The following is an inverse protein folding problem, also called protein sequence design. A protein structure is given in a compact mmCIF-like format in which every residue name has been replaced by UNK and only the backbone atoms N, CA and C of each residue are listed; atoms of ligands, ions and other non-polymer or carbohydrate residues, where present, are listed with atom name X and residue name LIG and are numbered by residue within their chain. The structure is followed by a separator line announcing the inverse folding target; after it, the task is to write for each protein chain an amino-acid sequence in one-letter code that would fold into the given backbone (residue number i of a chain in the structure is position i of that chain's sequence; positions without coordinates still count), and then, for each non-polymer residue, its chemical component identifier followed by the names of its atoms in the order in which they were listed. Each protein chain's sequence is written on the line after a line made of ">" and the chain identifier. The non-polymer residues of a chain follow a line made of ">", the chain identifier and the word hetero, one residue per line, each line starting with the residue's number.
data_IF_069337130378
#
_entry.id   IF_069337130378
#
_cell.length_a   1.000
_cell.length_b   1.000
_cell.length_c   1.000
_cell.angle_alpha   90.00
_cell.angle_beta   90.00
_cell.angle_gamma   90.00
#
_symmetry.space_group_name_H-M   'P 1'
#
loop_
_entity.id
_entity.type
_entity.pdbx_description
1 polymer ?
#
# COMPACT_ATOMS: atom_id res chain seq x y z
N UNK A 1 18.21 -24.22 -22.96
CA UNK A 1 18.00 -24.18 -21.70
C UNK A 1 16.91 -23.79 -21.51
N UNK A 2 15.40 -24.26 -21.05
CA UNK A 2 13.88 -23.60 -21.67
C UNK A 2 13.59 -23.13 -19.93
N UNK A 3 14.17 -21.50 -20.07
CA UNK A 3 13.25 -21.09 -18.76
C UNK A 3 11.37 -21.44 -18.05
N UNK A 4 11.88 -22.12 -17.09
CA UNK A 4 10.52 -22.17 -16.40
C UNK A 4 9.80 -20.65 -16.74
N UNK A 5 8.84 -20.95 -17.06
CA UNK A 5 8.31 -19.31 -17.40
C UNK A 5 7.12 -20.13 -15.65
N UNK A 6 7.54 -19.33 -14.78
CA UNK A 6 6.75 -19.49 -13.54
C UNK A 6 4.79 -19.32 -13.54
N UNK A 7 4.02 -20.51 -14.05
CA UNK A 7 2.68 -20.44 -14.21
C UNK A 7 1.78 -19.25 -13.12
N UNK A 8 2.63 -18.42 -12.76
CA UNK A 8 1.95 -17.28 -11.82
C UNK A 8 0.84 -16.75 -12.05
N UNK A 9 0.61 -16.64 -13.83
CA UNK A 9 -0.41 -15.61 -13.80
C UNK A 9 -1.21 -16.07 -14.96
N UNK A 10 -1.09 -17.65 -14.41
CA UNK A 10 -2.19 -18.85 -15.74
C UNK A 10 -3.63 -18.96 -14.83
N UNK A 11 -3.58 -18.29 -13.66
CA UNK A 11 -4.82 -18.29 -12.53
C UNK A 11 -5.69 -16.93 -13.05
N UNK A 12 -6.85 -16.79 -13.29
CA UNK A 12 -7.78 -15.94 -13.76
C UNK A 12 -8.34 -15.86 -12.29
N UNK A 13 -7.97 -13.94 -11.69
CA UNK A 13 -8.63 -14.03 -10.08
C UNK A 13 -10.04 -13.23 -10.07
N UNK A 14 -11.19 -13.57 -9.33
CA UNK A 14 -11.97 -12.90 -9.93
C UNK A 14 -11.89 -11.21 -9.00
N UNK A 15 -11.56 -10.66 -7.74
CA UNK A 15 -11.55 -10.11 -7.19
C UNK A 15 -9.63 -9.85 -6.89
N UNK A 16 -8.78 -8.53 -7.18
CA UNK A 16 -7.63 -8.22 -6.68
C UNK A 16 -7.88 -6.74 -6.51
N UNK A 17 -7.24 -6.76 -5.21
CA UNK A 17 -6.87 -5.48 -4.59
C UNK A 17 -5.83 -4.57 -4.77
N UNK A 18 -5.52 -3.79 -5.25
CA UNK A 18 -4.54 -3.07 -5.21
C UNK A 18 -4.33 -1.91 -4.37
N UNK A 19 -2.80 -2.24 -3.62
CA UNK A 19 -2.60 -1.45 -2.39
C UNK A 19 -1.80 -0.05 -2.14
N UNK A 20 -1.85 0.78 -2.12
CA UNK A 20 -1.25 2.40 -2.48
C UNK A 20 0.09 2.08 -1.57
N UNK A 21 0.88 2.77 -1.54
CA UNK A 21 1.90 3.69 -0.48
C UNK A 21 1.08 4.69 0.46
N UNK A 22 1.43 4.82 1.75
CA UNK A 22 0.97 6.17 1.99
C UNK A 22 1.43 6.54 3.35
N UNK A 23 2.45 5.25 4.42
CA UNK A 23 3.31 5.77 5.28
C UNK A 23 1.81 5.47 6.59
N UNK A 24 1.81 6.00 7.80
CA UNK A 24 0.86 5.68 8.58
C UNK A 24 -1.04 5.99 8.37
N UNK A 25 -0.92 6.49 7.40
CA UNK A 25 -2.26 6.30 6.24
C UNK A 25 -2.75 4.80 5.48
N UNK A 26 -1.70 4.03 5.99
CA UNK A 26 -1.68 2.40 5.65
C UNK A 26 -3.29 1.91 6.34
N UNK A 27 -3.52 2.28 7.74
CA UNK A 27 -4.46 2.13 8.52
C UNK A 27 -5.64 2.37 7.98
N UNK A 28 -5.51 3.38 7.13
CA UNK A 28 -6.97 2.84 6.12
C UNK A 28 -7.53 2.43 5.39
N UNK A 29 -6.31 1.55 4.70
CA UNK A 29 -6.48 0.65 4.18
C UNK A 29 -7.10 -0.50 4.60
N UNK A 30 -6.61 -0.88 6.02
CA UNK A 30 -7.70 -2.21 6.84
C UNK A 30 -8.81 -1.43 6.97
N UNK A 31 -9.53 -0.14 7.28
CA UNK A 31 -10.85 0.16 7.38
C UNK A 31 -11.67 0.42 6.05
N UNK A 32 -11.14 0.30 4.85
CA UNK A 32 -11.50 0.22 3.50
C UNK A 32 -11.65 -1.61 3.17
N UNK A 33 -10.44 -1.91 3.58
CA UNK A 33 -10.90 -3.53 3.78
C UNK A 33 -11.96 -4.14 4.09
N UNK A 34 -11.85 -3.64 5.56
CA UNK A 34 -12.99 -4.19 6.69
C UNK A 34 -14.45 -3.84 5.48
N UNK A 35 -14.75 -2.51 5.37
CA UNK A 35 -15.69 -2.33 4.96
C UNK A 35 -16.27 -3.08 3.60
N UNK A 36 -15.01 -3.26 2.66
CA UNK A 36 -15.55 -4.30 1.85
C UNK A 36 -15.70 -5.84 1.88
N UNK A 37 -15.28 -6.27 2.91
CA UNK A 37 -15.55 -7.54 3.44
C UNK A 37 -17.07 -7.75 4.00
N UNK A 38 -17.02 -6.77 4.68
CA UNK A 38 -18.57 -6.75 5.40
C UNK A 38 -20.02 -6.88 4.03
N UNK A 39 -19.18 -6.21 2.67
CA UNK A 39 -20.02 -6.05 1.56
C UNK A 39 -19.97 -7.44 0.58
N UNK A 40 -19.42 -8.67 1.39
CA UNK A 40 -18.89 -9.93 0.61
C UNK A 40 -17.94 -9.57 -0.65
N UNK A 41 -17.41 -8.28 -0.83
CA UNK A 41 -16.21 -7.94 -1.73
C UNK A 41 -14.38 -8.61 -1.22
N UNK A 42 -14.50 -9.82 -1.61
CA UNK A 42 -13.26 -9.91 -0.80
C UNK A 42 -12.21 -10.74 -2.28
N UNK A 43 -10.76 -10.38 -1.50
CA UNK A 43 -9.68 -10.20 -2.91
C UNK A 43 -9.62 -11.93 -2.91
N UNK A 44 -9.28 -12.11 -4.57
CA UNK A 44 -8.19 -13.70 -4.40
C UNK A 44 -6.47 -13.02 -4.31
N UNK A 45 -6.41 -11.91 -5.27
CA UNK A 45 -4.90 -11.60 -4.96
C UNK A 45 -4.89 -10.23 -4.09
N UNK A 46 -3.56 -9.90 -3.52
CA UNK A 46 -3.18 -8.84 -3.31
C UNK A 46 -2.23 -7.91 -4.14
N UNK A 47 -2.01 -6.83 -4.43
CA UNK A 47 -0.78 -6.14 -4.80
C UNK A 47 -0.89 -4.79 -4.17
N UNK A 48 0.36 -4.63 -3.05
CA UNK A 48 0.97 -3.52 -2.52
C UNK A 48 2.27 -3.10 -2.62
N UNK A 49 1.73 -1.72 -1.71
CA UNK A 49 3.45 -0.80 -2.09
C UNK A 49 3.75 -0.38 -0.69
N UNK A 50 4.59 -0.22 -0.19
CA UNK A 50 5.11 0.86 1.43
C UNK A 50 3.93 0.17 2.43
N UNK A 51 2.99 1.27 2.90
CA UNK A 51 1.94 0.88 3.64
C UNK A 51 0.86 -0.22 3.20
N UNK A 52 0.60 -0.09 2.21
CA UNK A 52 -0.25 -1.04 1.47
C UNK A 52 0.54 -2.25 1.19
N UNK A 53 1.28 -2.67 1.09
CA UNK A 53 2.20 -4.10 1.44
C UNK A 53 1.99 -4.45 2.92
N UNK A 54 2.35 -3.75 3.68
CA UNK A 54 2.29 -3.99 5.22
C UNK A 54 0.94 -4.19 5.40
N UNK A 55 -0.27 -3.85 5.03
CA UNK A 55 -1.38 -3.57 4.91
C UNK A 55 -2.24 -5.57 4.53
N UNK A 56 -1.43 -5.03 3.66
CA UNK A 56 -1.57 -6.93 2.35
C UNK A 56 -1.23 -7.92 3.02
N UNK A 57 -0.25 -7.75 3.47
CA UNK A 57 0.73 -8.94 3.95
C UNK A 57 -0.02 -9.60 5.09
N UNK A 58 -0.38 -8.60 6.40
CA UNK A 58 -1.08 -8.72 7.84
C UNK A 58 -2.54 -9.57 6.93
N UNK A 59 -2.90 -9.29 5.89
CA UNK A 59 -4.22 -9.78 5.74
C UNK A 59 -4.09 -11.07 5.23
N UNK A 60 -3.00 -11.02 4.31
CA UNK A 60 -2.98 -12.14 3.00
C UNK A 60 -2.33 -13.15 4.84
N UNK A 61 -1.65 -13.10 5.70
CA UNK A 61 -1.22 -14.11 6.47
C UNK A 61 -2.47 -14.39 7.75
N UNK A 62 -3.92 -13.64 6.91
CA UNK A 62 -4.68 -14.62 7.71
C UNK A 62 -5.73 -13.91 8.96
N UNK A 63 -4.91 -12.54 8.89
CA UNK A 63 -5.79 -11.39 10.11
C UNK A 63 -6.81 -11.06 9.63
N UNK A 64 -7.73 -10.25 10.46
CA UNK A 64 -8.62 -10.01 10.25
C UNK A 64 -8.28 -7.96 10.29
N UNK A 65 -9.09 -7.36 9.58
CA UNK A 65 -8.43 -6.16 8.91
C UNK A 65 -8.16 -5.06 10.56
N UNK A 66 -9.31 -5.30 11.24
CA UNK A 66 -9.33 -4.60 12.51
C UNK A 66 -8.30 -4.88 13.97
N UNK A 67 -8.29 -6.40 13.59
CA UNK A 67 -7.13 -6.98 14.67
C UNK A 67 -6.04 -6.79 14.49
N UNK A 68 -5.35 -5.95 13.19
CA UNK A 68 -4.18 -5.74 13.14
C UNK A 68 -4.30 -3.86 13.61
N UNK A 69 -4.99 -3.66 13.74
CA UNK A 69 -4.96 -2.32 14.86
C UNK A 69 -4.47 -2.56 16.35
N UNK A 70 -4.54 -4.16 16.52
CA UNK A 70 -4.11 -4.55 18.57
C UNK A 70 -2.16 -4.62 17.87
N UNK A 71 -2.08 -4.81 17.11
CA UNK A 71 -0.18 -5.36 16.92
C UNK A 71 0.47 -3.98 16.91
N UNK A 72 -0.29 -2.90 16.64
CA UNK A 72 0.01 -1.49 16.71
C UNK A 72 0.02 -0.62 18.12
N UNK A 73 -1.05 -1.18 18.64
CA UNK A 73 -1.63 -0.28 20.36
C UNK A 73 -0.55 -0.28 20.88
N UNK A 74 -0.05 0.80 21.22
CA UNK A 74 0.76 1.37 22.46
C UNK A 74 2.46 1.21 21.71
N UNK A 75 2.49 1.34 20.51
CA UNK A 75 3.93 1.68 20.04
C UNK A 75 4.15 2.56 19.28
N UNK A 76 5.41 3.42 19.16
CA UNK A 76 5.74 4.67 18.58
C UNK A 76 6.37 4.27 17.26
N UNK A 77 6.19 5.58 16.55
CA UNK A 77 7.27 5.40 15.48
C UNK A 77 8.95 4.50 15.61
N UNK A 78 9.51 5.41 16.88
CA UNK A 78 10.70 4.95 17.23
C UNK A 78 11.06 3.51 17.55
N UNK A 79 9.84 2.62 18.43
CA UNK A 79 9.84 1.21 18.53
C UNK A 79 10.04 0.65 17.19
N UNK A 80 9.73 1.32 15.88
CA UNK A 80 9.93 -0.03 14.62
C UNK A 80 11.22 0.95 13.71
N UNK A 81 11.74 1.93 14.24
CA UNK A 81 12.50 2.18 13.80
C UNK A 81 14.32 2.74 14.70
N UNK A 82 15.40 2.29 13.78
CA UNK A 82 16.56 2.95 14.55
C UNK A 82 17.20 3.83 13.73
N UNK A 83 17.48 4.74 14.87
CA UNK A 83 18.68 6.23 14.37
C UNK A 83 19.59 5.85 13.96
N UNK A 84 20.46 6.31 12.79
CA UNK A 84 21.81 5.84 12.60
C UNK A 84 22.27 7.14 11.89
N UNK A 85 23.75 6.70 12.29
CA UNK A 85 24.47 7.94 11.85
C UNK A 85 24.00 8.15 9.90
N UNK A 86 24.07 9.48 10.22
CA UNK A 86 23.54 9.52 8.67
C UNK A 86 24.17 9.81 6.98
N UNK A 87 24.46 8.53 6.58
CA UNK A 87 25.50 8.37 5.35
C UNK A 87 24.70 8.01 4.22
N UNK A 88 23.21 7.35 4.30
CA UNK A 88 22.50 6.97 3.46
C UNK A 88 21.16 6.95 3.16
N UNK A 89 20.74 6.96 4.76
CA UNK A 89 19.19 7.58 5.33
C UNK A 89 19.32 7.98 7.12
N UNK A 90 18.76 8.39 7.48
CA UNK A 90 18.49 8.90 8.66
C UNK A 90 18.11 7.43 9.75
N UNK A 91 17.05 6.74 9.28
CA UNK A 91 17.04 5.39 9.95
C UNK A 91 17.12 4.07 9.09
N UNK A 92 17.25 2.81 10.18
CA UNK A 92 17.28 1.26 9.59
C UNK A 92 15.67 0.98 10.03
N UNK A 93 15.59 -0.08 9.34
CA UNK A 93 14.34 -1.00 9.49
C UNK A 93 14.14 -2.38 9.98
N UNK A 94 15.27 -2.48 10.96
CA UNK A 94 15.95 -3.42 11.67
C UNK A 94 15.03 -4.18 12.63
N UNK A 95 14.32 -2.95 13.60
CA UNK A 95 13.22 -3.29 14.46
C UNK A 95 12.11 -3.75 13.70
N UNK A 96 11.54 -3.24 12.87
CA UNK A 96 10.58 -3.55 11.80
C UNK A 96 10.86 -4.39 11.00
N UNK A 97 11.49 -4.90 10.92
CA UNK A 97 11.65 -6.62 10.48
C UNK A 97 11.65 -7.54 11.55
N UNK A 98 12.05 -7.09 12.96
CA UNK A 98 11.78 -8.18 13.66
C UNK A 98 10.58 -7.97 14.53
N UNK A 99 9.41 -6.59 14.20
CA UNK A 99 8.01 -6.51 14.20
C UNK A 99 7.52 -7.67 13.70
N UNK A 100 7.98 -7.40 12.26
CA UNK A 100 6.48 -8.52 11.21
C UNK A 100 7.19 -10.09 11.56
N UNK A 101 8.60 -10.26 11.42
CA UNK A 101 8.93 -11.65 12.29
C UNK A 101 8.43 -12.14 13.76
N UNK A 102 8.06 -11.07 14.24
CA UNK A 102 7.41 -11.54 15.65
C UNK A 102 5.64 -11.37 15.56
N UNK A 103 5.04 -11.29 14.48
CA UNK A 103 3.31 -10.86 14.26
C UNK A 103 2.66 -12.04 13.46
N UNK A 104 3.66 -11.86 12.42
CA UNK A 104 3.92 -13.11 11.28
C UNK A 104 3.80 -14.41 11.63
N UNK A 105 2.67 -15.38 10.78
CA UNK A 105 2.63 -16.85 11.06
C UNK A 105 3.33 -17.27 10.10
N UNK A 106 3.53 -16.42 8.82
CA UNK A 106 3.67 -17.14 7.57
C UNK A 106 5.46 -16.15 7.79
N UNK A 107 6.63 -16.58 7.38
CA UNK A 107 7.65 -16.46 7.39
C UNK A 107 7.99 -15.67 5.39
N UNK A 108 7.18 -16.50 4.81
CA UNK A 108 7.89 -16.25 2.67
C UNK A 108 6.34 -15.85 2.57
N UNK A 109 6.68 -15.18 1.50
CA UNK A 109 5.42 -14.61 0.80
C UNK A 109 4.59 -16.00 0.04
N UNK A 110 5.20 -17.39 -0.12
CA UNK A 110 5.06 -18.35 -0.67
C UNK A 110 4.12 -19.12 0.13
N UNK A 111 4.09 -18.82 1.70
CA UNK A 111 3.43 -19.50 2.40
C UNK A 111 2.35 -18.62 3.25
N UNK A 112 2.05 -17.24 2.51
CA UNK A 112 0.77 -16.52 2.86
C UNK A 112 -0.51 -17.32 2.44
N UNK A 113 -1.92 -17.42 3.06
CA UNK A 113 -3.18 -17.99 2.65
C UNK A 113 -3.60 -17.58 1.67
N UNK A 114 -3.19 -15.96 1.00
CA UNK A 114 -3.74 -15.29 -0.21
C UNK A 114 -2.17 -14.73 -0.86
N UNK A 115 -2.47 -15.16 -2.29
CA UNK A 115 -1.01 -14.25 -3.05
C UNK A 115 -0.94 -12.72 -3.12
N UNK A 116 0.28 -12.41 -2.47
CA UNK A 116 0.94 -11.23 -2.22
C UNK A 116 2.28 -10.73 -3.51
N UNK A 117 1.62 -9.57 -4.09
CA UNK A 117 2.76 -9.58 -5.05
C UNK A 117 2.95 -8.00 -3.93
N UNK A 118 4.45 -8.07 -3.67
CA UNK A 118 5.17 -6.65 -2.71
C UNK A 118 5.87 -5.92 -3.96
N UNK A 119 5.34 -4.34 -4.58
CA UNK A 119 6.29 -3.98 -4.96
C UNK A 119 7.07 -2.81 -4.67
N UNK A 120 8.63 -2.88 -5.14
CA UNK A 120 9.59 -2.26 -4.65
C UNK A 120 10.19 -1.28 -5.78
N UNK A 121 11.48 -0.64 -5.61
CA UNK A 121 12.27 -0.14 -6.77
C UNK A 121 13.59 -0.53 -6.49
N UNK A 122 14.01 -1.21 -7.59
CA UNK A 122 15.66 -1.79 -7.41
C UNK A 122 16.12 -0.35 -7.91
N UNK A 123 17.35 -0.04 -7.07
CA UNK A 123 17.84 1.43 -6.96
C UNK A 123 18.91 0.96 -8.08
N UNK A 124 19.48 0.30 -8.18
CA UNK A 124 20.51 -0.08 -8.96
C UNK A 124 20.52 -0.18 -10.58
N UNK A 125 19.07 -0.23 -11.27
CA UNK A 125 19.03 -0.66 -12.14
C UNK A 125 17.78 -0.19 -12.58
N UNK A 126 17.19 1.09 -11.58
CA UNK A 126 15.96 2.22 -11.62
C UNK A 126 14.76 1.33 -12.40
N UNK A 127 14.34 0.23 -11.91
CA UNK A 127 13.32 0.06 -12.43
C UNK A 127 12.26 -1.47 -11.44
N UNK A 128 11.11 -1.13 -11.43
CA UNK A 128 10.18 -1.80 -10.82
C UNK A 128 10.62 -3.22 -10.41
N UNK A 129 10.36 -3.81 -8.75
CA UNK A 129 10.56 -5.06 -8.72
C UNK A 129 9.11 -5.68 -8.28
N UNK A 130 8.74 -7.00 -8.28
CA UNK A 130 7.65 -7.50 -8.08
C UNK A 130 7.78 -8.91 -7.22
N UNK A 131 8.01 -8.45 -6.06
CA UNK A 131 7.92 -9.57 -4.86
C UNK A 131 6.85 -10.62 -4.68
N UNK A 132 7.02 -11.85 -4.65
CA UNK A 132 5.84 -12.72 -4.87
C UNK A 132 6.24 -14.17 -3.92
N UNK A 133 7.73 -14.33 -3.54
CA UNK A 133 8.36 -15.05 -2.91
C UNK A 133 9.76 -14.44 -2.45
N UNK A 134 9.75 -15.32 -1.36
CA UNK A 134 11.25 -15.22 0.05
C UNK A 134 10.63 -14.73 1.03
N UNK A 135 11.59 -13.87 1.87
CA UNK A 135 11.36 -13.53 3.28
C UNK A 135 10.10 -12.83 3.70
N UNK A 136 9.65 -12.68 3.80
CA UNK A 136 8.37 -11.61 4.03
C UNK A 136 9.25 -10.08 4.49
N UNK A 137 10.08 -10.63 6.02
CA UNK A 137 10.06 -8.84 6.35
C UNK A 137 11.08 -8.29 6.03
N UNK A 138 12.02 -9.23 4.74
CA UNK A 138 12.82 -8.28 4.11
C UNK A 138 12.45 -7.58 3.03
N UNK A 139 11.42 -8.27 2.12
CA UNK A 139 10.58 -7.79 1.00
C UNK A 139 9.40 -6.86 1.48
N UNK A 140 8.85 -6.84 2.27
CA UNK A 140 7.85 -5.51 3.20
C UNK A 140 9.09 -4.49 3.47
N UNK A 141 10.24 -4.70 4.52
CA UNK A 141 10.85 -3.69 4.43
C UNK A 141 11.80 -2.71 3.15
N UNK A 142 12.04 -3.37 2.01
CA UNK A 142 12.13 -3.06 1.01
C UNK A 142 11.30 -2.03 0.45
N UNK A 143 10.05 -2.35 0.50
CA UNK A 143 9.41 -2.00 -0.21
C UNK A 143 8.46 -0.31 0.68
N UNK A 144 9.14 -0.60 2.13
CA UNK A 144 8.52 0.57 2.81
C UNK A 144 9.68 1.37 3.35
N UNK A 145 10.90 1.32 2.46
CA UNK A 145 12.40 2.21 2.53
C UNK A 145 12.07 3.50 1.77
N UNK A 146 11.87 4.37 2.30
CA UNK A 146 11.56 5.60 1.66
C UNK A 146 12.84 6.59 1.74
N UNK A 147 13.30 7.05 0.64
CA UNK A 147 14.33 7.48 0.24
C UNK A 147 14.18 8.79 1.36
N UNK A 148 15.84 8.85 1.58
CA UNK A 148 16.21 10.19 2.42
C UNK A 148 15.66 9.36 3.87
N UNK A 149 14.51 9.03 4.33
CA UNK A 149 14.10 8.60 5.75
C UNK A 149 15.05 7.49 6.15
N UNK A 150 14.99 5.91 5.16
CA UNK A 150 15.58 5.14 5.62
C UNK A 150 16.59 4.96 4.67
N UNK A 151 17.71 3.88 5.11
CA UNK A 151 18.40 3.27 4.20
C UNK A 151 18.23 2.36 3.68
N UNK A 152 18.28 1.91 2.13
CA UNK A 152 18.03 0.87 1.09
C UNK A 152 18.24 0.02 1.90
N UNK A 153 17.69 -0.81 1.35
CA UNK A 153 17.15 -2.27 2.14
C UNK A 153 17.80 -3.46 0.75
N UNK A 154 19.17 -3.94 1.41
CA UNK A 154 19.93 -4.73 0.21
C UNK A 154 19.15 -6.34 0.48
N UNK A 155 18.90 -6.63 -0.70
CA UNK A 155 18.52 -8.04 -1.03
C UNK A 155 18.94 -8.77 -2.05
N UNK A 156 20.07 -9.91 -1.53
CA UNK A 156 20.99 -10.73 -2.27
C UNK A 156 21.88 -9.57 -2.95
N UNK A 157 22.43 -9.05 -4.04
CA UNK A 157 23.42 -8.22 -4.67
C UNK A 157 22.82 -7.25 -4.95
N UNK A 158 21.63 -6.58 -4.67
CA UNK A 158 20.41 -5.71 -5.79
C UNK A 158 20.10 -4.93 -3.93
N UNK A 159 20.34 -3.25 -4.16
CA UNK A 159 19.85 -2.60 -3.15
C UNK A 159 18.18 -1.96 -3.38
N UNK A 160 17.37 -1.48 -2.49
CA UNK A 160 15.79 -1.34 -2.79
C UNK A 160 15.81 -0.10 -1.99
N UNK A 161 14.30 0.09 -2.65
CA UNK A 161 13.86 1.23 -1.93
C UNK A 161 12.57 1.40 -2.33
N UNK A 162 11.36 2.07 -1.74
CA UNK A 162 10.26 2.35 -1.36
C UNK A 162 9.61 1.97 -3.17
N UNK A 163 8.89 1.35 -3.26
CA UNK A 163 8.12 0.98 -4.81
C UNK A 163 7.29 2.23 -5.16
N UNK A 164 6.66 3.17 -3.62
CA UNK A 164 5.82 4.27 -4.47
C UNK A 164 6.75 5.46 -5.31
N UNK A 165 8.66 5.31 -5.12
CA UNK A 165 9.28 5.99 -6.04
C UNK A 165 9.03 5.63 -7.64
N UNK A 166 8.68 4.68 -8.13
CA UNK A 166 8.02 4.35 -9.73
C UNK A 166 6.59 4.02 -9.78
N UNK A 167 5.94 3.48 -8.49
CA UNK A 167 4.58 3.30 -9.19
C UNK A 167 3.87 2.94 -7.59
N UNK A 168 3.12 4.08 -7.00
CA UNK A 168 2.55 4.20 -6.06
C UNK A 168 1.40 3.49 -5.20
N UNK A 169 0.70 3.10 -6.98
CA UNK A 169 -0.51 2.53 -6.84
C UNK A 169 -0.59 1.17 -8.16
N UNK A 170 0.00 0.21 -7.31
CA UNK A 170 0.23 -1.42 -8.36
C UNK A 170 -1.56 -1.84 -8.64
N UNK A 171 -1.76 -0.97 -9.24
CA UNK A 171 -3.07 -1.76 -9.65
C UNK A 171 -2.40 -1.98 -11.25
N UNK A 172 -1.59 -2.15 -12.14
CA UNK A 172 -0.86 -2.65 -13.10
C UNK A 172 -0.48 -4.25 -13.14
N UNK A 173 0.14 -4.34 -12.02
CA UNK A 173 0.85 -5.25 -11.14
C UNK A 173 -0.19 -6.87 -11.42
N UNK A 174 -1.52 -6.56 -11.30
CA UNK A 174 -2.37 -7.77 -11.10
C UNK A 174 -3.79 -7.35 -12.09
N UNK A 175 -3.68 -6.05 -13.04
CA UNK A 175 -4.77 -5.90 -13.97
C UNK A 175 -4.94 -7.35 -14.92
N UNK A 176 -3.63 -7.77 -15.59
CA UNK A 176 -4.05 -8.86 -16.43
C UNK A 176 -4.36 -10.14 -16.01
N UNK A 177 -4.41 -10.15 -14.60
CA UNK A 177 -4.86 -11.69 -13.83
C UNK A 177 -5.82 -11.60 -13.03
N UNK A 178 -6.68 -10.46 -12.95
CA UNK A 178 -8.05 -9.97 -12.56
C UNK A 178 -9.07 -9.83 -13.21
N UNK A 179 -10.25 -10.37 -13.17
CA UNK A 179 -11.67 -9.68 -13.62
C UNK A 179 -12.37 -8.55 -12.95
N UNK A 180 -11.81 -8.02 -12.07
CA UNK A 180 -11.76 -6.81 -11.41
C UNK A 180 -10.55 -6.85 -10.44
N UNK A 181 -10.23 -5.43 -10.58
CA UNK A 181 -9.48 -4.55 -9.54
C UNK A 181 -9.82 -3.40 -8.60
N UNK A 182 -10.28 -3.54 -7.66
CA UNK A 182 -10.41 -2.60 -6.35
C UNK A 182 -9.11 -2.38 -5.60
N UNK A 183 -9.03 -0.73 -6.34
CA UNK A 183 -7.74 -0.28 -6.02
C UNK A 183 -8.05 1.30 -4.83
N UNK A 184 -7.59 0.90 -3.60
CA UNK A 184 -7.22 2.06 -2.28
C UNK A 184 -6.17 2.59 -2.42
N UNK A 185 -6.97 3.69 -2.72
CA UNK A 185 -5.42 5.27 -2.74
C UNK A 185 -5.17 5.68 -1.70
N UNK A 186 -4.49 5.67 -0.63
CA UNK A 186 -4.44 6.76 0.48
C UNK A 186 -3.63 8.01 0.50
N UNK A 187 -3.16 8.26 -0.23
CA UNK A 187 -1.84 9.32 -0.86
C UNK A 187 -2.52 10.08 -1.84
N UNK A 188 -3.81 10.66 -1.71
CA UNK A 188 -4.73 11.34 -2.32
C UNK A 188 -3.64 12.94 -2.53
N UNK A 189 -4.11 13.99 -4.05
CA UNK A 189 -3.15 14.50 -4.07
C UNK A 189 -3.70 16.38 -3.30
N UNK A 190 -2.34 15.79 -2.13
CA UNK A 190 -2.83 17.64 -0.96
C UNK A 190 -1.36 17.41 -0.77
N UNK A 191 -0.97 19.10 -0.81
CA UNK A 191 0.27 19.94 -0.79
C UNK A 191 0.12 20.40 0.68
N UNK A 192 0.69 20.10 2.18
CA UNK A 192 0.64 20.15 3.07
C UNK A 192 1.81 21.68 3.34
N UNK A 193 1.58 22.43 4.31
CA UNK A 193 3.11 23.33 4.60
C UNK A 193 4.24 22.31 4.98
N UNK A 194 5.20 23.17 4.50
CA UNK A 194 6.54 22.67 4.68
C UNK A 194 7.84 23.46 4.98
N UNK A 195 8.54 23.06 5.84
CA UNK A 195 10.01 24.02 6.07
C UNK A 195 10.89 24.16 5.13
N UNK A 196 11.64 25.25 4.74
CA UNK A 196 12.54 25.26 3.75
C UNK A 196 13.73 24.34 4.30
N UNK A 197 14.43 23.60 3.83
CA UNK A 197 15.48 22.59 4.57
C UNK A 197 15.76 21.53 3.40
N UNK A 198 16.70 21.46 3.04
CA UNK A 198 17.23 19.94 2.43
C UNK A 198 16.67 18.96 2.67
N UNK A 199 16.20 18.22 3.63
CA UNK A 199 15.20 17.23 3.89
C UNK A 199 14.39 17.24 3.63
N UNK A 200 13.45 18.34 3.97
CA UNK A 200 12.04 18.68 3.84
C UNK A 200 11.77 18.90 1.99
N UNK A 201 12.62 19.97 1.44
CA UNK A 201 12.37 19.77 -0.21
C UNK A 201 12.63 18.38 -0.87
N UNK A 202 13.27 17.38 -0.38
CA UNK A 202 13.83 16.41 -1.31
C UNK A 202 12.79 14.58 -0.71
N UNK A 203 12.03 14.91 0.58
CA UNK A 203 10.79 14.39 0.76
C UNK A 203 9.71 14.82 0.42
N UNK A 204 9.39 16.46 0.28
CA UNK A 204 8.25 16.90 -1.02
C UNK A 204 8.67 16.49 -2.44
N UNK A 205 9.40 16.54 -2.76
CA UNK A 205 9.96 15.60 -4.63
C UNK A 205 9.51 14.51 -4.14
N UNK A 206 10.11 13.73 -3.44
CA UNK A 206 9.49 12.80 -3.55
C UNK A 206 7.96 12.08 -3.29
N UNK A 207 7.54 13.13 -2.53
CA UNK A 207 5.68 12.86 -2.45
C UNK A 207 5.19 13.13 -3.81
N UNK A 208 5.74 14.31 -4.88
CA UNK A 208 5.07 14.60 -5.90
C UNK A 208 5.28 13.84 -6.91
N UNK A 209 6.41 12.73 -6.37
CA UNK A 209 6.76 11.82 -8.24
C UNK A 209 5.46 10.49 -7.04
N UNK A 210 5.70 10.27 -6.39
CA UNK A 210 4.50 9.30 -5.46
C UNK A 210 3.37 9.63 -5.46
N UNK A 211 3.03 10.98 -5.56
CA UNK A 211 1.37 10.98 -6.25
C UNK A 211 0.97 11.09 -7.77
N UNK A 212 2.43 11.58 -8.43
CA UNK A 212 2.22 11.54 -9.84
C UNK A 212 2.06 10.37 -10.35
N UNK A 213 2.79 9.29 -10.16
CA UNK A 213 2.88 8.13 -10.77
C UNK A 213 1.73 7.15 -10.65
N UNK A 214 0.83 8.02 -9.27
CA UNK A 214 -0.51 6.94 -9.03
C UNK A 214 -1.54 7.11 -9.92
N UNK A 215 -1.72 8.50 -10.94
CA UNK A 215 -2.52 8.83 -12.02
C UNK A 215 -2.95 7.97 -12.44
N UNK A 216 -1.95 7.32 -13.71
CA UNK A 216 -2.13 6.45 -14.89
C UNK A 216 -3.03 4.64 -14.27
N UNK A 217 -2.83 4.47 -13.16
CA UNK A 217 -2.91 3.64 -11.90
C UNK A 217 -4.46 3.26 -11.55
N UNK A 218 -4.80 4.90 -11.35
CA UNK A 218 -5.89 4.56 -11.26
C UNK A 218 -7.39 4.87 -11.90
N UNK A 219 -6.82 5.02 -13.59
CA UNK A 219 -8.36 4.51 -14.35
C UNK A 219 -7.73 3.00 -14.65
N UNK A 220 -7.07 2.12 -14.72
CA UNK A 220 -7.27 1.07 -14.60
C UNK A 220 -8.04 0.46 -13.33
N UNK A 221 -7.98 0.89 -12.63
CA UNK A 221 -9.08 0.06 -11.67
C UNK A 221 -10.54 0.09 -11.73
N UNK A 222 -11.23 -1.02 -11.88
CA UNK A 222 -12.64 -1.21 -11.77
C UNK A 222 -13.44 -0.11 -10.43
N UNK A 223 -12.94 -0.61 -9.35
CA UNK A 223 -13.03 0.32 -7.99
C UNK A 223 -12.10 1.09 -7.56
N UNK A 224 -12.41 2.21 -7.95
CA UNK A 224 -11.19 3.39 -6.93
C UNK A 224 -11.77 3.97 -5.35
N UNK A 225 -11.36 3.92 -4.30
CA UNK A 225 -11.39 3.99 -2.79
C UNK A 225 -10.66 4.96 -2.76
N UNK A 226 -10.75 6.51 -2.60
CA UNK A 226 -9.65 7.39 -2.11
C UNK A 226 -10.10 7.92 -1.06
N UNK A 227 -9.70 7.44 -0.03
CA UNK A 227 -10.36 8.54 1.38
C UNK A 227 -10.34 9.64 1.55
N UNK A 228 -11.09 10.74 1.59
CA UNK A 228 -11.00 11.91 2.56
C UNK A 228 -9.96 12.34 3.71
N UNK A 229 -9.58 13.72 3.63
CA UNK A 229 -9.43 13.88 5.06
C UNK A 229 -7.76 12.98 5.41
N UNK A 230 -7.34 12.37 4.89
CA UNK A 230 -6.03 11.95 5.45
C UNK A 230 -4.84 12.71 5.56
N UNK A 231 -4.83 14.09 4.86
CA UNK A 231 -3.53 14.94 5.31
C UNK A 231 -3.65 15.38 6.35
N UNK A 232 -4.16 15.78 7.33
CA UNK A 232 -3.62 16.09 9.18
C UNK A 232 -3.06 15.18 9.43
N UNK A 233 -3.08 14.30 9.01
CA UNK A 233 -1.90 12.71 9.83
C UNK A 233 -0.75 12.78 9.57
N UNK A 234 -0.14 13.30 10.89
CA UNK A 234 1.26 13.04 10.72
C UNK A 234 2.15 11.67 10.85
N UNK A 235 3.33 11.57 9.76
CA UNK A 235 3.61 10.21 9.98
C UNK A 235 4.07 9.13 10.86
N UNK A 236 4.16 10.11 12.16
CA UNK A 236 4.74 9.69 13.54
C UNK A 236 3.58 9.11 14.67
N UNK A 237 2.29 9.93 14.06
CA UNK A 237 1.18 9.56 15.19
C UNK A 237 0.61 8.34 14.99
N UNK A 238 1.17 7.35 15.77
CA UNK A 238 0.82 5.51 15.58
C UNK A 238 -0.37 5.59 16.55
N UNK A 239 -1.19 6.47 17.38
CA UNK A 239 -1.89 6.33 18.19
C UNK A 239 -2.95 7.13 17.44
N UNK A 240 -2.91 7.49 16.54
CA UNK A 240 -3.90 7.67 15.68
C UNK A 240 -4.37 6.67 14.56
N UNK A 241 -4.04 5.83 14.53
CA UNK A 241 -4.16 4.40 13.91
C UNK A 241 -5.80 4.21 13.49
N UNK A 242 -6.30 4.23 14.87
CA UNK A 242 -7.91 3.85 14.74
C UNK A 242 -9.15 4.50 14.19
N UNK A 243 -8.28 6.36 14.55
CA UNK A 243 -9.18 7.36 13.48
C UNK A 243 -8.78 7.56 12.50
N UNK A 244 -7.54 6.68 11.80
CA UNK A 244 -7.41 6.38 10.22
C UNK A 244 -8.00 5.50 9.89
N UNK A 245 -8.03 4.22 10.16
CA UNK A 245 -8.65 3.18 10.66
C UNK A 245 -10.25 3.96 9.56
N UNK A 246 -11.18 4.26 10.96
CA UNK A 246 -12.73 4.59 10.60
C UNK A 246 -12.65 5.66 9.71
N UNK A 247 -11.53 6.61 8.81
CA UNK A 247 -11.45 7.41 7.59
C UNK A 247 -11.27 6.60 6.96
N UNK A 248 -11.14 5.46 6.27
CA UNK A 248 -10.96 4.19 5.38
C UNK A 248 -12.44 3.55 5.09
N UNK A 249 -12.86 3.53 6.66
CA UNK A 249 -14.12 2.59 6.96
C UNK A 249 -15.33 3.35 6.14
N UNK A 250 -15.22 4.66 6.66
CA UNK A 250 -16.48 5.03 6.27
C UNK A 250 -16.20 6.16 5.09
N UNK A 251 -15.40 5.92 4.57
CA UNK A 251 -14.99 6.56 3.22
C UNK A 251 -15.27 5.53 2.12
N UNK A 252 -14.87 4.14 2.19
CA UNK A 252 -15.36 2.64 1.89
C UNK A 252 -17.27 2.84 1.69
N UNK A 253 -17.63 3.00 2.84
CA UNK A 253 -19.06 2.72 2.87
C UNK A 253 -19.94 3.79 1.78
N UNK A 254 -19.36 5.02 2.10
CA UNK A 254 -20.02 6.25 1.39
C UNK A 254 -19.90 6.08 -0.21
N UNK A 255 -19.00 5.04 -0.84
CA UNK A 255 -18.56 4.88 -1.98
C UNK A 255 -19.74 4.24 -2.94
N UNK A 256 -19.86 3.08 -1.58
CA UNK A 256 -20.76 1.95 -1.99
C UNK A 256 -22.07 2.29 -2.10
N UNK A 257 -22.36 3.01 -0.88
CA UNK A 257 -23.75 3.97 -1.01
C UNK A 257 -23.85 4.51 -1.96
N UNK A 258 -23.21 5.36 -2.65
CA UNK A 258 -23.28 6.22 -3.87
C UNK A 258 -23.75 5.08 -5.16
N UNK A 259 -22.57 4.40 -4.75
CA UNK A 259 -22.94 3.27 -6.34
C UNK A 259 -23.91 2.50 -6.19
N UNK A 260 -25.01 2.59 -5.44
CA UNK A 260 -26.21 1.69 -5.18
C UNK A 260 -25.67 -0.25 -5.17
N UNK A 261 -24.12 -0.38 -4.27
CA UNK A 261 -24.14 -1.78 -4.40
C UNK A 261 -24.71 -2.60 -3.40
N UNK A 262 -25.22 -3.56 -4.05
CA UNK A 262 -25.75 -4.09 -2.87
C UNK A 262 -24.84 -5.52 -2.59
N UNK A 263 -24.98 -6.26 -1.47
CA UNK A 263 -24.00 -6.97 -1.27
C UNK A 263 -24.20 -8.01 -2.05
N UNK A 264 -22.79 -8.91 -2.83
CA UNK A 264 -22.71 -9.65 -3.78
C UNK A 264 -22.87 -9.18 -5.32
N UNK A 265 -23.54 -8.20 -5.18
CA UNK A 265 -23.61 -7.66 -6.87
C UNK A 265 -23.21 -6.37 -7.40
N UNK A 266 -21.65 -6.54 -7.21
CA UNK A 266 -20.86 -5.05 -7.67
C UNK A 266 -20.95 -4.88 -9.12
N UNK A 267 -21.02 -5.99 -9.86
CA UNK A 267 -20.79 -5.85 -11.13
C UNK A 267 -20.94 -5.21 -12.39
N UNK A 268 -21.99 -4.53 -12.23
CA UNK A 268 -23.45 -4.34 -12.77
C UNK A 268 -23.64 -2.84 -13.11
N UNK A 269 -23.40 -1.89 -12.17
CA UNK A 269 -22.94 -0.85 -12.00
C UNK A 269 -21.36 0.28 -11.79
N UNK A 270 -20.42 -0.28 -12.43
CA UNK A 270 -19.29 -0.24 -12.36
C UNK A 270 -18.52 0.63 -13.95
N UNK A 271 -19.47 1.69 -14.00
CA UNK A 271 -19.15 2.86 -15.10
C UNK A 271 -19.38 4.05 -14.26
N UNK A 272 -18.01 4.71 -13.71
CA UNK A 272 -17.58 5.90 -13.61
C UNK A 272 -18.12 6.53 -12.48
N UNK A 273 -16.97 6.53 -11.28
CA UNK A 273 -16.80 7.68 -10.14
C UNK A 273 -15.62 8.10 -9.69
N UNK A 274 -15.19 8.67 -10.39
CA UNK A 274 -14.23 9.78 -10.07
C UNK A 274 -14.55 11.30 -10.35
N UNK A 275 -14.71 12.40 -9.97
CA UNK A 275 -15.05 13.22 -10.26
C UNK A 275 -14.16 13.68 -11.10
N UNK A 276 -13.80 13.97 -12.01
CA UNK A 276 -13.01 14.57 -13.35
C UNK A 276 -12.03 15.64 -12.66
N UNK A 277 -11.05 16.46 -12.62
CA UNK A 277 -10.28 17.10 -12.19
C UNK A 277 -11.27 18.73 -12.72
N UNK A 278 -11.67 18.53 -13.50
CA UNK A 278 -12.17 19.57 -14.44
C UNK A 278 -13.86 19.92 -13.67
N UNK A 279 -14.21 19.02 -12.61
CA UNK A 279 -15.42 19.28 -11.75
C UNK A 279 -15.38 20.06 -11.08
N UNK A 280 -14.22 20.53 -10.53
CA UNK A 280 -14.07 21.04 -8.86
C UNK A 280 -13.16 22.51 -9.19
N UNK A 281 -13.03 22.67 -10.74
CA UNK A 281 -12.59 24.30 -11.22
C UNK A 281 -13.65 25.05 -11.67
N UNK A 282 -14.82 24.74 -11.40
CA UNK A 282 -16.21 25.54 -11.55
C UNK A 282 -17.81 25.68 -10.00
N UNK A 283 -16.58 25.73 -9.18
CA UNK A 283 -17.01 26.23 -7.89
C UNK A 283 -16.08 27.29 -7.16
#
# INVERSE_FOLDING_TARGET
>A
MEGATNNWFSNKYSIGYALSGGFIKGFAHLGAMQALLEHDIKPNIISGVSAGALAGVFYADGNEPHKVLDYFAGHKFQDLTKLVIPKVGLFELSEFKDFLKSNLKAKKLEELQLPLIITATDLDHGRLAHFHKGDIAERVAASCCMPVLFAPVKIDETYYVDGGLLMNLPVSTIRRVCEKVVAINVSPLMAPKYKMNIVSVALRSYNFMFRSNSFPEREKADLLIEPYNLDGYSNRELEKAEEIFMQGYNATNDILERLQIEKGTIWNCLLYTSPSPRDTERS
#
